data_IF_858738675416
#
_entry.id   IF_858738675416
#
_cell.length_a   1.000
_cell.length_b   1.000
_cell.length_c   1.000
_cell.angle_alpha   90.00
_cell.angle_beta   90.00
_cell.angle_gamma   90.00
#
_symmetry.space_group_name_H-M   'P 1'
#
loop_
_entity.id
_entity.type
_entity.pdbx_description
1 polymer ?
#
# COMPACT_ATOMS: atom_id res chain seq x y z
N UNK A 1 -24.88 26.30 4.02
CA UNK A 1 -24.54 24.91 3.45
C UNK A 1 -24.69 24.25 4.75
N UNK A 2 -25.24 23.24 5.28
CA UNK A 2 -24.48 22.18 5.94
C UNK A 2 -23.26 21.78 5.87
N UNK A 3 -22.67 20.98 6.75
CA UNK A 3 -21.47 21.13 6.56
C UNK A 3 -21.86 19.06 7.25
N UNK A 4 -21.97 18.45 6.41
CA UNK A 4 -22.44 16.72 6.52
C UNK A 4 -21.57 16.23 7.53
N UNK A 5 -21.28 15.68 8.29
CA UNK A 5 -20.12 15.45 8.84
C UNK A 5 -20.63 13.19 8.14
N UNK A 6 -19.33 12.86 7.88
CA UNK A 6 -18.93 11.87 7.56
C UNK A 6 -17.45 11.01 8.04
N UNK A 7 -17.73 9.01 8.04
CA UNK A 7 -16.58 8.98 8.15
C UNK A 7 -15.71 8.61 7.69
N UNK A 8 -14.42 8.41 7.23
CA UNK A 8 -13.61 8.43 6.37
C UNK A 8 -13.09 7.29 7.14
N UNK A 9 -12.78 6.01 6.40
CA UNK A 9 -11.83 5.17 6.87
C UNK A 9 -10.38 5.01 5.88
N UNK A 10 -9.29 5.01 6.02
CA UNK A 10 -8.13 5.12 5.49
C UNK A 10 -7.64 4.15 5.24
N UNK A 11 -7.13 3.66 4.07
CA UNK A 11 -6.57 1.73 4.15
C UNK A 11 -4.82 2.26 3.51
N UNK A 12 -3.68 1.98 4.10
CA UNK A 12 -2.37 2.22 3.20
C UNK A 12 -2.22 0.88 2.17
N UNK A 13 -1.10 1.05 1.26
CA UNK A 13 -0.95 0.08 0.52
C UNK A 13 0.09 -0.54 1.20
N UNK A 14 1.13 -1.04 0.04
CA UNK A 14 2.04 -2.39 0.45
C UNK A 14 3.25 -1.08 1.40
N UNK A 15 4.17 -1.62 2.01
CA UNK A 15 4.87 -0.99 1.95
C UNK A 15 4.64 0.08 3.39
N UNK A 16 3.45 0.64 3.60
CA UNK A 16 2.89 1.96 4.32
C UNK A 16 2.25 1.44 5.20
N UNK A 17 2.03 2.47 6.43
CA UNK A 17 1.36 2.00 7.18
C UNK A 17 0.34 3.51 7.53
N UNK A 18 -0.14 3.52 8.60
CA UNK A 18 -1.35 4.49 8.83
C UNK A 18 -0.84 6.10 8.93
N UNK A 19 1.03 5.73 9.14
CA UNK A 19 1.21 7.37 9.45
C UNK A 19 1.17 8.05 7.67
N UNK A 20 1.23 6.98 6.46
CA UNK A 20 1.08 7.45 5.15
C UNK A 20 -0.09 8.70 5.16
N UNK A 21 -0.95 8.62 5.99
CA UNK A 21 -2.76 9.46 5.80
C UNK A 21 -2.25 10.42 6.79
N UNK A 22 -1.20 10.76 7.64
CA UNK A 22 -0.99 12.06 8.39
C UNK A 22 -1.60 13.41 7.77
N UNK A 23 -0.96 13.49 6.95
CA UNK A 23 -1.88 14.95 6.07
C UNK A 23 -3.27 14.98 5.83
N UNK A 24 -3.52 13.89 5.17
CA UNK A 24 -4.95 13.41 4.80
C UNK A 24 -6.11 13.68 5.78
N UNK A 25 -5.67 12.81 7.27
CA UNK A 25 -6.03 12.74 8.37
C UNK A 25 -6.96 13.82 9.05
N UNK A 26 -5.30 14.73 9.15
CA UNK A 26 -5.36 16.03 9.48
C UNK A 26 -6.16 16.98 8.77
N UNK A 27 -6.21 17.16 7.30
CA UNK A 27 -7.50 17.78 7.09
C UNK A 27 -9.04 17.67 7.12
N UNK A 28 -9.18 16.11 6.99
CA UNK A 28 -10.76 15.53 7.13
C UNK A 28 -10.70 15.85 8.91
N UNK A 29 -9.96 15.67 9.58
CA UNK A 29 -10.70 15.79 10.98
C UNK A 29 -10.76 17.49 11.06
N UNK A 30 -10.06 18.71 10.80
CA UNK A 30 -10.22 20.09 10.84
C UNK A 30 -11.21 20.27 9.82
N UNK A 31 -11.53 19.52 9.01
CA UNK A 31 -12.76 20.03 7.93
C UNK A 31 -13.58 19.66 8.98
N UNK A 32 -13.87 18.64 10.17
CA UNK A 32 -14.95 18.23 10.61
C UNK A 32 -15.89 16.97 10.44
N UNK A 33 -14.92 15.92 9.86
CA UNK A 33 -15.23 14.49 9.59
C UNK A 33 -14.38 14.22 11.07
N UNK A 34 -15.23 12.49 10.88
CA UNK A 34 -14.29 11.30 11.44
C UNK A 34 -13.44 10.55 10.44
N UNK A 35 -12.30 10.77 11.09
CA UNK A 35 -11.25 9.50 10.57
C UNK A 35 -10.54 8.79 11.23
N UNK A 36 -10.52 7.54 10.75
CA UNK A 36 -9.89 6.09 10.78
C UNK A 36 -8.86 5.82 10.16
N UNK A 37 -7.55 5.67 10.50
CA UNK A 37 -6.24 5.20 9.44
C UNK A 37 -6.09 3.92 10.47
N UNK A 38 -6.26 2.94 9.23
CA UNK A 38 -5.77 1.49 10.08
C UNK A 38 -4.49 1.01 9.58
N UNK A 39 -3.83 0.54 10.43
CA UNK A 39 -2.34 -0.20 9.98
C UNK A 39 -3.07 -1.85 10.01
N UNK A 40 -2.97 -1.96 8.55
CA UNK A 40 -3.19 -3.75 8.79
C UNK A 40 -2.22 -4.48 8.93
N UNK A 41 -2.27 -4.69 10.53
CA UNK A 41 -0.93 -6.16 10.56
C UNK A 41 -1.20 -6.91 9.53
N UNK A 42 -0.37 -8.01 9.47
CA UNK A 42 -0.17 -9.56 9.22
C UNK A 42 -1.06 -10.11 9.94
N UNK A 43 -2.72 -10.43 9.87
CA UNK A 43 -3.78 -11.09 10.02
C UNK A 43 -3.79 -12.21 9.71
N UNK A 44 -2.42 -13.09 9.49
CA UNK A 44 -2.58 -14.68 9.76
C UNK A 44 -2.45 -15.02 7.81
N UNK A 45 -2.96 -14.11 7.49
CA UNK A 45 -3.11 -14.52 5.92
C UNK A 45 -1.83 -13.43 5.26
N UNK A 46 -0.29 -13.67 5.02
CA UNK A 46 0.57 -12.99 4.02
C UNK A 46 0.55 -12.22 3.10
N UNK A 47 -0.61 -12.98 2.31
CA UNK A 47 -0.95 -11.88 0.44
C UNK A 47 -1.74 -10.96 0.89
N UNK A 48 -2.67 -11.03 1.83
CA UNK A 48 -3.75 -10.12 1.93
C UNK A 48 -3.54 -8.45 2.43
N UNK A 49 -2.76 -8.52 3.62
CA UNK A 49 -2.60 -7.12 3.97
C UNK A 49 -1.41 -6.60 3.65
N UNK A 50 -0.96 -6.67 2.53
CA UNK A 50 -0.05 -5.95 1.44
C UNK A 50 -0.92 -5.59 0.46
N UNK A 51 -2.16 -5.85 0.23
CA UNK A 51 -2.75 -5.18 -1.23
C UNK A 51 -4.08 -4.69 -0.75
N UNK A 52 -3.92 -3.38 0.41
CA UNK A 52 -4.72 -2.89 0.76
C UNK A 52 -6.18 -2.58 -0.05
N UNK A 53 -5.90 -2.71 -1.30
CA UNK A 53 -6.93 -2.68 -2.05
C UNK A 53 -8.15 -3.76 -2.10
N UNK A 54 -7.71 -4.78 -2.15
CA UNK A 54 -8.24 -6.30 -2.26
C UNK A 54 -9.12 -6.32 -0.75
N UNK A 55 -8.70 -5.82 0.65
CA UNK A 55 -9.39 -5.31 1.62
C UNK A 55 -10.87 -4.50 1.29
N UNK A 56 -10.36 -3.21 0.74
CA UNK A 56 -11.33 -2.55 0.27
C UNK A 56 -12.62 -3.10 -0.98
N UNK A 57 -12.20 -3.78 -1.74
CA UNK A 57 -12.86 -4.57 -2.47
C UNK A 57 -13.78 -5.13 -1.83
N UNK A 58 -13.12 -6.14 -1.17
CA UNK A 58 -13.92 -6.94 -0.62
C UNK A 58 -14.83 -6.41 0.56
N UNK A 59 -14.80 -5.56 1.46
CA UNK A 59 -15.64 -4.53 2.20
C UNK A 59 -16.50 -3.76 1.41
N UNK A 60 -16.38 -3.87 0.28
CA UNK A 60 -17.42 -2.96 -0.75
C UNK A 60 -18.61 -4.39 -1.28
N UNK A 61 -17.92 -5.35 -1.57
CA UNK A 61 -19.40 -6.29 -1.93
C UNK A 61 -19.85 -6.68 -0.60
N UNK A 62 -19.12 -6.96 0.65
CA UNK A 62 -19.66 -7.21 2.26
C UNK A 62 -20.79 -6.33 2.49
N UNK A 63 -20.48 -5.40 2.46
CA UNK A 63 -21.16 -3.77 3.27
C UNK A 63 -21.56 -3.18 2.24
N UNK A 64 -22.14 -3.12 1.06
CA UNK A 64 -22.90 -2.06 0.06
C UNK A 64 -23.54 -0.96 0.22
N UNK A 65 -24.30 -1.25 1.78
CA UNK A 65 -25.24 -0.24 1.85
C UNK A 65 -24.16 0.47 3.25
N UNK A 66 -23.53 0.24 3.85
CA UNK A 66 -22.56 0.66 4.32
C UNK A 66 -21.38 2.01 4.23
N UNK A 67 -20.82 1.73 2.79
CA UNK A 67 -19.92 2.24 2.15
C UNK A 67 -20.51 2.59 0.76
N UNK A 68 -21.06 3.87 1.33
CA UNK A 68 -21.20 5.29 0.19
C UNK A 68 -20.42 5.50 -0.95
N UNK A 69 -19.06 5.06 -0.87
CA UNK A 69 -17.92 5.69 -2.09
C UNK A 69 -16.83 4.93 -1.51
N UNK A 70 -16.01 4.48 -2.44
CA UNK A 70 -14.84 3.95 -2.25
C UNK A 70 -13.94 4.51 -3.73
N UNK A 71 -12.58 5.29 -3.07
CA UNK A 71 -11.62 6.13 -4.29
C UNK A 71 -10.38 5.20 -3.71
N UNK A 72 -9.72 4.94 -4.97
CA UNK A 72 -8.45 3.72 -5.03
C UNK A 72 -7.18 5.03 -5.37
N UNK A 73 -6.25 5.41 -4.48
CA UNK A 73 -5.58 6.58 -5.04
C UNK A 73 -3.78 5.88 -5.34
N UNK A 74 -2.97 5.78 -6.40
CA UNK A 74 -2.33 5.21 -6.45
C UNK A 74 -2.28 3.51 -6.60
N UNK A 75 -3.16 3.22 -6.67
CA UNK A 75 -4.19 1.80 -6.20
C UNK A 75 -3.55 0.84 -7.56
N UNK A 76 -2.97 -0.53 -7.55
CA UNK A 76 -2.94 -1.20 -8.84
C UNK A 76 -4.38 -1.83 -8.77
N UNK A 77 -5.13 -1.33 -10.38
CA UNK A 77 -6.36 -2.09 -9.68
C UNK A 77 -6.20 -2.80 -11.07
N UNK A 78 -5.69 -4.48 -11.15
CA UNK A 78 -6.04 -5.36 -12.37
C UNK A 78 -7.61 -5.01 -12.46
N UNK A 79 -7.56 -4.40 -14.27
CA UNK A 79 -8.85 -5.25 -14.76
C UNK A 79 -9.57 -6.44 -14.73
N UNK A 80 -10.30 -6.48 -15.23
CA UNK A 80 -11.31 -7.43 -15.09
C UNK A 80 -10.38 -8.92 -15.50
N UNK A 81 -9.61 -8.90 -16.53
CA UNK A 81 -9.06 -9.86 -17.09
C UNK A 81 -7.61 -10.16 -16.40
N UNK A 82 -7.47 -9.02 -15.26
CA UNK A 82 -5.67 -9.43 -14.73
C UNK A 82 -5.60 -10.24 -13.96
N UNK A 83 -5.09 -11.40 -13.67
CA UNK A 83 -4.64 -12.32 -13.11
C UNK A 83 -3.23 -11.47 -11.80
N UNK A 84 -3.06 -12.01 -10.57
CA UNK A 84 -2.90 -11.38 -9.67
C UNK A 84 -1.10 -11.85 -9.69
N UNK A 85 -0.64 -12.61 -10.38
CA UNK A 85 0.42 -13.17 -11.27
C UNK A 85 1.00 -12.08 -12.39
N UNK A 86 0.56 -12.02 -13.52
CA UNK A 86 0.52 -10.54 -14.46
C UNK A 86 0.89 -9.35 -14.13
N UNK A 87 -0.25 -9.17 -12.59
CA UNK A 87 -0.31 -7.89 -12.02
C UNK A 87 1.40 -7.22 -11.49
N UNK A 88 1.93 -8.62 -10.79
CA UNK A 88 3.31 -8.38 -9.94
C UNK A 88 4.45 -8.37 -10.79
N UNK A 89 3.90 -9.18 -12.36
CA UNK A 89 5.16 -9.38 -13.17
C UNK A 89 5.01 -8.01 -13.94
N UNK A 90 3.85 -7.61 -14.36
CA UNK A 90 3.67 -5.95 -14.77
C UNK A 90 4.74 -4.81 -14.14
N UNK A 91 4.30 -5.06 -12.73
CA UNK A 91 5.04 -3.88 -11.71
C UNK A 91 6.61 -4.60 -11.86
N UNK A 92 6.87 -5.58 -12.07
CA UNK A 92 8.76 -5.59 -12.47
C UNK A 92 8.89 -5.35 -13.28
N UNK A 93 7.81 -5.12 -14.51
CA UNK A 93 8.23 -5.06 -16.25
C UNK A 93 8.08 -3.16 -16.30
N UNK A 94 7.57 -2.65 -15.61
CA UNK A 94 7.25 -1.29 -15.34
C UNK A 94 8.50 -0.34 -14.36
N UNK A 95 9.12 -1.58 -13.30
CA UNK A 95 9.57 -1.23 -12.51
C UNK A 95 11.41 -1.73 -12.92
N UNK A 96 11.55 -1.42 -13.86
CA UNK A 96 13.20 -1.92 -13.96
C UNK A 96 14.14 -1.50 -13.39
N UNK A 97 13.74 -0.56 -12.65
CA UNK A 97 14.59 0.26 -11.92
C UNK A 97 14.34 -0.48 -10.46
N UNK A 98 13.71 -1.40 -9.80
CA UNK A 98 13.86 -1.78 -9.13
C UNK A 98 15.29 -3.06 -8.61
N UNK A 99 16.35 -2.44 -9.29
CA UNK A 99 17.68 -2.60 -9.22
C UNK A 99 18.75 -1.28 -8.45
N UNK A 100 17.83 -0.22 -8.10
CA UNK A 100 18.37 0.47 -7.44
C UNK A 100 18.76 -0.04 -5.84
N UNK A 101 18.68 1.15 -4.77
CA UNK A 101 19.04 0.34 -3.42
C UNK A 101 18.19 -0.32 -3.00
N UNK A 102 17.02 -0.72 -3.93
CA UNK A 102 15.96 -1.82 -3.20
C UNK A 102 16.61 -3.00 -2.46
N UNK A 103 16.10 -3.40 -1.38
CA UNK A 103 16.72 -4.42 -0.60
C UNK A 103 15.80 -5.80 -0.50
N UNK A 104 16.60 -6.68 -0.81
CA UNK A 104 15.77 -8.12 -0.85
C UNK A 104 16.24 -9.15 0.19
N UNK A 105 15.32 -9.85 0.97
CA UNK A 105 16.00 -10.51 1.48
C UNK A 105 15.42 -12.16 1.43
N UNK A 106 16.26 -13.05 1.61
CA UNK A 106 16.74 -14.39 1.30
C UNK A 106 16.42 -15.79 2.56
N UNK A 107 15.53 -15.65 3.22
CA UNK A 107 15.82 -16.38 4.30
C UNK A 107 16.10 -17.95 3.95
N UNK A 108 15.49 -18.24 2.67
CA UNK A 108 15.61 -19.71 2.63
C UNK A 108 16.64 -20.04 1.36
N UNK A 109 17.98 -19.17 1.45
CA UNK A 109 18.89 -19.05 0.82
C UNK A 109 18.76 -18.57 -0.38
N UNK A 110 20.12 -17.69 -1.48
CA UNK A 110 20.40 -16.97 -2.34
C UNK A 110 19.61 -17.71 -4.09
N UNK A 111 19.17 -18.69 -4.12
CA UNK A 111 19.23 -19.44 -4.99
C UNK A 111 17.50 -19.53 -4.89
N UNK A 112 16.85 -19.10 -3.91
CA UNK A 112 15.33 -18.95 -3.64
C UNK A 112 14.85 -17.63 -3.87
N UNK A 113 13.84 -17.40 -4.19
CA UNK A 113 12.92 -16.52 -4.58
C UNK A 113 13.33 -15.36 -3.35
N UNK A 114 13.14 -14.25 -3.60
CA UNK A 114 13.14 -13.54 -1.82
C UNK A 114 11.83 -13.41 -1.22
N UNK A 115 12.82 -13.54 0.03
CA UNK A 115 10.93 -14.42 0.95
C UNK A 115 11.04 -12.37 1.81
N UNK A 116 11.79 -11.61 1.31
CA UNK A 116 10.64 -9.92 1.35
C UNK A 116 11.51 -8.64 0.62
N UNK A 117 11.00 -7.67 0.64
CA UNK A 117 12.07 -6.74 0.08
C UNK A 117 11.10 -5.57 0.59
N UNK A 118 12.30 -4.49 0.53
CA UNK A 118 12.03 -3.09 1.40
C UNK A 118 12.97 -2.19 0.16
N UNK A 119 11.86 -0.96 -0.21
CA UNK A 119 12.48 -0.09 -1.10
C UNK A 119 13.26 0.81 -0.36
N UNK A 120 14.23 1.23 -1.05
CA UNK A 120 15.73 2.08 -0.69
C UNK A 120 15.44 3.22 -0.79
N UNK A 121 15.78 4.33 -0.42
CA UNK A 121 15.74 5.69 0.30
C UNK A 121 15.49 6.35 -1.50
N UNK A 122 17.01 6.00 -2.41
CA UNK A 122 17.27 6.64 -3.77
C UNK A 122 15.55 6.00 -4.72
N UNK A 123 15.18 4.57 -4.19
CA UNK A 123 14.03 3.99 -5.02
C UNK A 123 12.75 5.11 -4.67
N UNK A 124 12.76 5.36 -3.06
CA UNK A 124 11.59 5.84 -2.88
C UNK A 124 11.61 7.76 -3.65
N UNK A 125 12.70 7.93 -3.06
CA UNK A 125 13.17 9.56 -3.94
C UNK A 125 12.67 9.60 -5.22
N UNK A 126 13.12 8.61 -5.92
CA UNK A 126 12.92 8.92 -7.62
C UNK A 126 11.57 8.29 -8.22
N UNK A 127 10.75 7.10 -7.76
CA UNK A 127 9.64 7.00 -8.22
C UNK A 127 8.79 6.62 -7.45
N UNK A 128 8.42 7.15 -5.47
CA UNK A 128 7.34 7.03 -4.98
C UNK A 128 6.94 8.65 -4.49
N UNK A 129 7.85 9.15 -4.03
CA UNK A 129 8.34 10.83 -3.44
C UNK A 129 8.71 11.42 -3.99
N UNK A 130 8.91 11.40 -5.11
CA UNK A 130 9.38 12.50 -6.33
C UNK A 130 8.90 13.98 -6.43
N UNK A 131 7.30 14.15 -6.16
CA UNK A 131 6.81 15.15 -5.78
C UNK A 131 6.38 15.35 -4.34
N UNK A 132 6.86 14.58 -3.80
CA UNK A 132 7.05 15.06 -1.89
C UNK A 132 7.75 15.99 -1.64
N UNK A 133 7.44 16.84 -0.52
CA UNK A 133 8.77 17.37 0.07
C UNK A 133 9.42 16.65 0.60
N UNK A 134 11.19 16.70 0.86
CA UNK A 134 11.91 16.01 1.64
C UNK A 134 11.38 15.71 3.07
N UNK A 135 10.26 16.35 3.97
CA UNK A 135 9.94 15.83 5.07
C UNK A 135 9.24 14.31 5.17
N UNK A 136 8.46 14.21 3.89
CA UNK A 136 7.59 13.30 3.40
C UNK A 136 8.71 12.12 3.62
N UNK A 137 9.39 12.20 2.60
CA UNK A 137 10.52 11.20 1.88
C UNK A 137 11.14 11.03 2.47
N UNK A 138 12.04 11.82 4.02
CA UNK A 138 12.23 11.34 5.07
C UNK A 138 11.89 10.45 5.95
N UNK A 139 10.60 10.88 6.56
CA UNK A 139 9.58 9.61 7.21
C UNK A 139 9.05 8.90 6.27
N UNK A 140 9.14 8.55 5.31
CA UNK A 140 9.00 7.30 4.38
C UNK A 140 10.07 6.65 4.81
N UNK A 141 11.20 7.14 4.35
CA UNK A 141 12.63 6.51 4.67
C UNK A 141 12.95 5.66 5.95
N UNK A 142 12.26 6.23 7.16
CA UNK A 142 12.41 5.93 8.62
C UNK A 142 10.87 4.69 8.89
N UNK A 143 9.95 4.78 7.99
CA UNK A 143 8.73 3.94 8.81
C UNK A 143 8.48 2.94 7.49
N UNK A 144 9.20 2.96 6.61
CA UNK A 144 8.80 1.85 5.56
C UNK A 144 8.83 0.68 6.11
N UNK A 145 8.35 -0.40 5.94
CA UNK A 145 8.19 -2.08 6.28
C UNK A 145 8.28 -2.90 4.92
N UNK A 146 9.21 -3.83 5.26
CA UNK A 146 9.31 -4.85 4.84
C UNK A 146 7.73 -5.52 3.70
N UNK A 147 7.72 -5.98 2.43
CA UNK A 147 6.95 -6.79 1.74
C UNK A 147 7.34 -7.90 2.21
N UNK A 148 6.50 -9.49 2.47
CA UNK A 148 7.13 -10.21 2.96
C UNK A 148 6.24 -10.98 1.81
N UNK A 149 7.06 -11.78 0.90
CA UNK A 149 6.76 -12.57 -0.60
C UNK A 149 6.26 -13.93 -0.19
N UNK A 150 6.23 -14.56 1.34
CA UNK A 150 5.86 -15.68 1.60
C UNK A 150 5.13 -16.82 0.89
N UNK A 151 3.58 -16.07 0.12
CA UNK A 151 3.13 -16.90 -1.29
C UNK A 151 2.52 -16.19 -2.25
N UNK A 152 3.33 -14.82 -2.76
CA UNK A 152 3.06 -14.63 -3.74
C UNK A 152 3.12 -15.65 -4.89
N UNK A 153 4.38 -16.15 -4.72
CA UNK A 153 5.09 -17.23 -5.99
C UNK A 153 4.91 -18.58 -5.59
N UNK A 154 4.25 -19.17 -4.76
CA UNK A 154 3.93 -20.82 -5.10
C UNK A 154 2.55 -20.53 -5.49
N UNK A 155 3.02 -21.60 -6.97
CA UNK A 155 1.95 -21.97 -7.58
C UNK A 155 1.07 -23.15 -6.66
#
# INVERSE_FOLDING_TARGET
MEKRERHFVLVHGACHGAWCWYKVATLLRSAGHRVTALDLAAAGDPGSSQLGWVSVSVAMERFPQKISVAVFVAALMPGPDLNLPTVIQELHQRSPGASMDTQYTFDRGPNNPPTSVIFGPEYLAAKLYQLSPPEDLMLATMLMRPINGENLLKK
#
